data_IF_494199278577
#
_entry.id   IF_494199278577
#
_cell.length_a   1.000
_cell.length_b   1.000
_cell.length_c   1.000
_cell.angle_alpha   90.00
_cell.angle_beta   90.00
_cell.angle_gamma   90.00
#
_symmetry.space_group_name_H-M   'P 1'
#
loop_
_entity.id
_entity.type
_entity.pdbx_description
1 polymer ?
#
# COMPACT_ATOMS: atom_id res chain seq x y z
N UNK A 1 19.08 16.18 -16.92
CA UNK A 1 18.09 15.14 -17.59
C UNK A 1 19.47 13.88 -18.36
N UNK A 2 19.02 12.53 -17.26
CA UNK A 2 19.76 11.46 -18.42
C UNK A 2 20.91 11.31 -17.37
N UNK A 3 20.76 10.35 -16.70
CA UNK A 3 21.71 9.74 -15.59
C UNK A 3 21.80 8.83 -15.38
N UNK A 4 20.57 7.93 -15.05
CA UNK A 4 20.59 6.34 -14.57
C UNK A 4 20.13 5.20 -15.24
N UNK A 5 20.76 5.10 -16.43
CA UNK A 5 20.51 4.01 -16.97
C UNK A 5 21.48 3.02 -17.31
N UNK A 6 22.45 3.29 -16.27
CA UNK A 6 23.58 2.00 -16.99
C UNK A 6 24.19 1.58 -15.41
N UNK A 7 23.87 1.62 -14.16
CA UNK A 7 24.66 1.17 -13.60
C UNK A 7 23.42 -0.49 -13.07
N UNK A 8 22.38 -0.19 -13.24
CA UNK A 8 21.68 -1.33 -12.37
C UNK A 8 22.35 -2.99 -13.44
N UNK A 9 23.05 -3.00 -14.68
CA UNK A 9 23.34 -4.22 -15.57
C UNK A 9 24.65 -4.77 -15.11
N UNK A 10 25.41 -3.96 -14.29
CA UNK A 10 26.47 -4.13 -14.27
C UNK A 10 26.84 -5.57 -12.45
N UNK A 11 25.38 -5.04 -11.78
CA UNK A 11 25.43 -5.80 -10.96
C UNK A 11 24.86 -7.27 -10.98
N UNK A 12 24.25 -7.72 -11.94
CA UNK A 12 23.48 -8.95 -12.79
C UNK A 12 24.70 -9.64 -12.78
N UNK A 13 25.82 -9.20 -13.45
CA UNK A 13 26.71 -10.07 -13.78
C UNK A 13 27.96 -11.14 -12.84
N UNK A 14 27.81 -10.52 -11.81
CA UNK A 14 28.75 -11.35 -10.62
C UNK A 14 28.05 -11.77 -9.65
N UNK A 15 26.52 -12.96 -9.77
CA UNK A 15 26.04 -13.14 -9.09
C UNK A 15 26.10 -14.32 -8.59
N UNK A 16 27.04 -15.17 -9.21
CA UNK A 16 27.52 -16.30 -8.75
C UNK A 16 28.13 -16.87 -7.27
N UNK A 17 28.04 -15.58 -6.43
CA UNK A 17 28.11 -16.04 -5.23
C UNK A 17 27.21 -15.65 -4.26
N UNK A 18 25.97 -15.16 -4.39
CA UNK A 18 24.80 -15.09 -3.91
C UNK A 18 23.89 -16.04 -3.80
N UNK A 19 24.20 -17.13 -2.19
CA UNK A 19 23.24 -17.93 -2.34
C UNK A 19 21.46 -17.33 -2.16
N UNK A 20 20.76 -16.91 -2.62
CA UNK A 20 19.82 -16.13 -2.14
C UNK A 20 18.55 -16.85 -3.50
N UNK A 21 17.09 -16.99 -2.89
CA UNK A 21 16.01 -17.47 -3.14
C UNK A 21 15.64 -16.39 -4.42
N UNK A 22 15.71 -16.39 -6.14
CA UNK A 22 15.11 -15.58 -6.42
C UNK A 22 13.93 -15.95 -7.26
N UNK A 23 12.83 -14.99 -7.38
CA UNK A 23 11.17 -15.71 -7.72
C UNK A 23 10.70 -14.48 -8.46
N UNK A 24 9.97 -14.76 -9.34
CA UNK A 24 9.38 -13.66 -10.81
C UNK A 24 7.94 -14.27 -10.41
N UNK A 25 7.12 -13.45 -10.51
CA UNK A 25 5.86 -13.65 -11.10
C UNK A 25 5.33 -12.28 -11.89
N UNK A 26 4.23 -12.97 -12.17
CA UNK A 26 3.22 -11.24 -12.81
C UNK A 26 1.97 -11.51 -12.75
N UNK A 27 0.93 -10.36 -12.67
CA UNK A 27 -0.41 -10.34 -12.51
C UNK A 27 -0.99 -10.16 -14.06
N UNK A 28 -1.73 -10.88 -14.53
CA UNK A 28 -2.04 -9.95 -15.57
C UNK A 28 -3.56 -9.85 -15.69
N UNK A 29 -4.55 -8.48 -16.17
CA UNK A 29 -5.59 -8.39 -15.78
C UNK A 29 -6.48 -8.00 -17.05
N UNK A 30 -7.10 -8.52 -16.90
CA UNK A 30 -8.55 -7.96 -18.31
C UNK A 30 -9.92 -7.41 -17.82
N UNK A 31 -10.36 -6.04 -17.88
CA UNK A 31 -11.27 -5.88 -18.22
C UNK A 31 -12.16 -5.22 -18.90
N UNK A 32 -13.45 -5.30 -19.06
CA UNK A 32 -14.56 -4.97 -20.12
C UNK A 32 -15.32 -4.65 -19.22
N UNK A 33 -16.33 -3.10 -20.00
CA UNK A 33 -17.89 -3.23 -19.44
C UNK A 33 -18.35 -2.46 -20.75
N UNK A 34 -19.25 -3.00 -20.99
CA UNK A 34 -20.46 -2.41 -21.83
C UNK A 34 -21.54 -1.90 -21.34
N UNK A 35 -21.76 -0.30 -21.60
CA UNK A 35 -23.07 0.24 -21.55
C UNK A 35 -24.19 0.50 -22.24
N UNK A 36 -25.32 0.43 -22.11
CA UNK A 36 -26.59 0.74 -23.01
C UNK A 36 -26.71 2.18 -23.55
N UNK A 37 -26.87 2.79 -22.28
CA UNK A 37 -27.03 4.37 -22.61
C UNK A 37 -26.00 5.21 -21.79
N UNK A 38 -24.99 5.33 -22.75
CA UNK A 38 -23.40 6.13 -23.05
C UNK A 38 -23.67 7.79 -23.38
N UNK A 39 -23.31 8.27 -22.76
CA UNK A 39 -23.15 10.15 -23.58
C UNK A 39 -22.76 9.56 -25.18
N UNK A 40 -22.91 10.64 -25.92
CA UNK A 40 -22.51 10.43 -27.31
C UNK A 40 -21.50 10.16 -27.60
N UNK A 41 -20.59 10.98 -26.84
CA UNK A 41 -18.77 10.98 -27.26
C UNK A 41 -18.29 9.79 -26.56
N UNK A 42 -18.60 9.15 -25.54
CA UNK A 42 -18.06 7.50 -25.27
C UNK A 42 -18.91 6.56 -26.14
N UNK A 43 -18.03 5.71 -25.87
CA UNK A 43 -17.98 4.03 -26.82
C UNK A 43 -18.71 3.47 -25.70
N UNK A 44 -19.85 3.02 -26.23
CA UNK A 44 -20.34 1.89 -25.58
C UNK A 44 -19.26 0.77 -24.67
N UNK A 45 -18.24 0.22 -25.34
CA UNK A 45 -17.37 -0.33 -24.71
C UNK A 45 -16.33 -0.13 -24.82
N UNK A 46 -15.11 0.01 -23.19
CA UNK A 46 -14.25 0.34 -22.40
C UNK A 46 -13.69 -0.91 -22.34
N UNK A 47 -12.65 -0.82 -22.27
CA UNK A 47 -11.61 -2.06 -21.53
C UNK A 47 -10.18 -1.73 -20.95
N UNK A 48 -9.78 -2.43 -20.22
CA UNK A 48 -8.38 -2.70 -19.93
C UNK A 48 -7.48 -3.32 -20.08
N UNK A 49 -6.32 -3.83 -20.33
CA UNK A 49 -5.31 -4.66 -20.04
C UNK A 49 -4.67 -4.15 -19.27
N UNK A 50 -3.44 -4.91 -18.05
CA UNK A 50 -2.54 -4.60 -17.20
C UNK A 50 -2.00 -5.49 -17.46
N UNK A 51 -0.78 -5.20 -17.21
CA UNK A 51 0.46 -6.40 -16.90
C UNK A 51 1.61 -5.89 -15.64
N UNK A 52 1.78 -6.46 -14.63
CA UNK A 52 2.55 -6.43 -13.58
C UNK A 52 3.32 -7.33 -13.16
N UNK A 53 4.69 -7.30 -13.67
CA UNK A 53 5.96 -8.23 -13.94
C UNK A 53 6.54 -7.94 -12.42
N UNK A 54 6.75 -8.88 -11.67
CA UNK A 54 7.35 -8.59 -10.13
C UNK A 54 8.47 -9.59 -9.93
N UNK A 55 9.61 -9.15 -9.81
CA UNK A 55 10.84 -9.75 -9.11
C UNK A 55 11.29 -9.78 -7.65
N UNK A 56 11.62 -11.03 -7.38
CA UNK A 56 11.94 -10.77 -6.19
C UNK A 56 13.12 -11.55 -5.52
N UNK A 57 13.79 -10.97 -4.81
CA UNK A 57 15.46 -11.82 -4.04
C UNK A 57 14.91 -11.46 -2.64
N UNK A 58 15.55 -13.28 -1.91
CA UNK A 58 15.44 -13.27 -0.31
C UNK A 58 16.58 -13.95 -0.19
N UNK A 59 17.33 -13.57 0.54
CA UNK A 59 18.88 -13.72 1.24
C UNK A 59 18.83 -14.12 2.71
N UNK A 60 19.46 -15.20 2.97
CA UNK A 60 19.76 -15.71 4.71
C UNK A 60 20.99 -14.34 5.23
N UNK A 61 20.63 -13.39 5.80
CA UNK A 61 21.78 -12.68 6.12
C UNK A 61 22.75 -13.77 7.45
N UNK A 62 22.09 -14.25 8.38
CA UNK A 62 22.06 -15.32 9.49
C UNK A 62 21.50 -16.08 9.82
N UNK A 63 21.54 -17.16 10.39
CA UNK A 63 20.47 -18.17 10.79
C UNK A 63 19.10 -17.62 11.28
N UNK A 64 19.22 -16.70 11.83
CA UNK A 64 17.93 -15.35 12.39
C UNK A 64 17.69 -14.28 11.60
N UNK A 65 18.33 -13.88 10.28
CA UNK A 65 17.77 -12.64 10.06
C UNK A 65 18.36 -12.65 8.54
N UNK A 66 16.56 -12.22 7.67
CA UNK A 66 17.05 -12.22 6.24
C UNK A 66 16.88 -10.85 5.73
N UNK A 67 17.61 -10.73 4.70
CA UNK A 67 17.29 -9.50 3.93
C UNK A 67 16.42 -9.39 1.97
N UNK A 68 15.38 -9.16 2.16
CA UNK A 68 14.65 -9.05 0.98
C UNK A 68 14.56 -7.79 0.10
N UNK A 69 14.69 -7.83 -1.25
CA UNK A 69 14.10 -7.54 -2.68
C UNK A 69 12.83 -7.18 -3.30
N UNK A 70 12.39 -6.82 -3.22
CA UNK A 70 11.28 -6.66 -4.13
C UNK A 70 10.84 -5.26 -5.03
N UNK A 71 10.77 -5.58 -6.65
CA UNK A 71 10.52 -4.84 -7.57
C UNK A 71 9.66 -5.33 -8.49
N UNK A 72 8.62 -4.26 -8.72
CA UNK A 72 7.31 -4.54 -10.14
C UNK A 72 7.02 -3.34 -10.76
N UNK A 73 6.83 -3.74 -11.88
CA UNK A 73 6.14 -2.30 -12.34
C UNK A 73 5.15 -2.91 -13.69
N UNK A 74 4.28 -1.47 -13.39
CA UNK A 74 2.95 -1.49 -13.98
C UNK A 74 2.88 -0.94 -15.55
N UNK A 75 2.53 -1.73 -16.30
CA UNK A 75 2.09 -1.84 -17.67
C UNK A 75 0.26 -1.54 -17.71
N UNK A 76 -0.41 -0.69 -18.26
CA UNK A 76 -1.90 -1.06 -18.18
C UNK A 76 -2.32 0.46 -19.25
N UNK A 77 -2.80 -0.63 -20.57
CA UNK A 77 -3.70 0.43 -21.61
C UNK A 77 -4.83 0.17 -21.50
N UNK A 78 -5.85 1.36 -21.57
CA UNK A 78 -7.24 1.55 -20.88
C UNK A 78 -7.79 2.02 -22.46
N UNK A 79 -9.28 1.65 -23.08
CA UNK A 79 -9.65 1.76 -24.28
C UNK A 79 -11.03 2.09 -24.26
N UNK A 80 -11.32 3.00 -25.45
CA UNK A 80 -12.75 3.36 -25.28
C UNK A 80 -13.08 3.03 -26.67
N UNK A 81 -13.84 1.91 -27.56
CA UNK A 81 -13.99 0.79 -28.04
C UNK A 81 -12.46 0.57 -28.68
N UNK A 82 -11.99 1.13 -29.77
CA UNK A 82 -11.09 0.51 -30.45
C UNK A 82 -9.80 1.72 -30.03
N UNK A 83 -10.12 2.83 -29.53
CA UNK A 83 -8.99 3.32 -29.18
C UNK A 83 -8.79 3.77 -27.87
N UNK A 84 -7.42 3.77 -27.72
CA UNK A 84 -6.40 3.66 -26.72
C UNK A 84 -6.38 5.02 -25.97
N UNK A 85 -7.38 5.18 -24.74
CA UNK A 85 -7.22 6.59 -24.62
C UNK A 85 -6.28 6.86 -23.38
N UNK A 86 -6.06 6.29 -22.78
CA UNK A 86 -4.85 6.30 -21.28
C UNK A 86 -3.46 5.30 -21.25
N UNK A 87 -2.45 5.01 -21.00
CA UNK A 87 -1.57 4.07 -20.62
C UNK A 87 -0.90 4.86 -19.32
N UNK A 88 -1.20 3.34 -18.34
CA UNK A 88 -0.44 4.02 -16.79
C UNK A 88 0.92 3.23 -17.12
N UNK A 89 2.32 3.46 -17.21
CA UNK A 89 3.46 2.98 -17.00
C UNK A 89 4.32 3.30 -15.69
N UNK A 90 4.47 2.71 -14.45
CA UNK A 90 4.83 3.32 -13.12
C UNK A 90 5.48 2.11 -12.58
N UNK A 91 6.39 2.37 -11.22
CA UNK A 91 6.83 1.42 -10.63
C UNK A 91 5.86 1.28 -9.68
N UNK A 92 5.51 -0.23 -9.30
CA UNK A 92 4.37 -0.81 -8.56
C UNK A 92 4.90 -0.81 -7.18
N UNK A 93 5.83 -1.80 -7.16
CA UNK A 93 6.84 -1.80 -5.87
C UNK A 93 8.34 -1.85 -6.10
N UNK A 94 8.80 -1.25 -5.20
CA UNK A 94 10.47 -1.09 -5.37
C UNK A 94 10.84 -0.74 -3.59
N UNK A 95 11.14 -1.95 -3.09
CA UNK A 95 11.57 -1.98 -2.13
C UNK A 95 12.51 -3.01 -1.54
N UNK A 96 13.19 -3.02 -0.77
CA UNK A 96 14.02 -3.60 -0.09
C UNK A 96 13.99 -3.74 1.69
N UNK A 97 13.80 -4.89 2.08
CA UNK A 97 13.08 -5.29 3.74
C UNK A 97 14.43 -6.02 4.63
N UNK A 98 14.82 -5.62 5.82
CA UNK A 98 15.83 -6.36 6.72
C UNK A 98 14.66 -6.71 7.68
N UNK A 99 14.86 -8.05 8.43
CA UNK A 99 13.88 -8.47 9.14
C UNK A 99 14.93 -9.94 10.13
N UNK A 100 14.81 -9.78 11.54
CA UNK A 100 14.76 -11.17 12.43
C UNK A 100 13.97 -10.92 13.44
N UNK A 101 14.15 -11.60 14.28
CA UNK A 101 13.02 -12.47 15.30
C UNK A 101 12.31 -10.86 15.81
N UNK A 102 12.92 -9.88 16.16
CA UNK A 102 12.27 -8.51 16.81
C UNK A 102 12.22 -7.47 16.08
N UNK A 103 12.46 -7.64 14.90
CA UNK A 103 12.78 -6.64 14.33
C UNK A 103 12.13 -6.35 12.66
N UNK A 104 11.60 -6.03 12.15
CA UNK A 104 11.45 -5.67 10.29
C UNK A 104 11.92 -4.01 10.07
N UNK A 105 12.37 -3.83 9.01
CA UNK A 105 12.61 -2.26 8.65
C UNK A 105 12.74 -2.92 6.83
N UNK A 106 11.76 -1.88 6.67
CA UNK A 106 11.27 -1.67 5.33
C UNK A 106 11.57 -0.58 4.38
N UNK A 107 12.02 -0.36 3.56
CA UNK A 107 12.52 1.01 3.07
C UNK A 107 12.25 1.10 1.39
N UNK A 108 10.83 1.62 0.87
CA UNK A 108 11.44 2.08 -0.52
C UNK A 108 9.60 2.02 -0.72
N UNK A 109 9.41 1.98 -1.87
CA UNK A 109 7.47 1.79 -2.69
C UNK A 109 7.20 0.46 -2.10
N UNK A 110 6.12 0.95 -1.17
CA UNK A 110 5.69 -0.53 -0.30
C UNK A 110 4.19 -0.39 -0.48
N UNK A 111 3.64 -1.19 -0.18
CA UNK A 111 1.97 -1.06 0.28
C UNK A 111 1.84 -1.19 1.94
N UNK A 112 1.32 -0.39 2.23
CA UNK A 112 0.77 -0.28 4.28
C UNK A 112 -0.47 -0.11 3.98
N UNK A 113 -1.22 -1.26 4.87
CA UNK A 113 -2.76 -1.35 5.36
C UNK A 113 -2.38 -2.17 6.55
N UNK A 114 -3.72 -1.65 6.87
CA UNK A 114 -4.07 -1.30 8.40
C UNK A 114 -5.59 -2.06 8.44
N UNK A 115 -5.58 -2.67 9.84
CA UNK A 115 -7.27 -2.90 9.97
C UNK A 115 -7.73 -4.04 9.44
N UNK A 116 -9.35 -4.69 9.69
CA UNK A 116 -9.92 -6.00 9.35
C UNK A 116 -11.08 -5.78 8.36
N UNK A 117 -10.86 -4.69 8.09
CA UNK A 117 -12.36 -4.32 7.24
C UNK A 117 -11.70 -4.30 5.56
N UNK A 118 -12.87 -5.21 4.72
CA UNK A 118 -12.60 -5.40 3.48
C UNK A 118 -13.41 -4.67 2.14
N UNK A 119 -14.53 -3.93 2.71
CA UNK A 119 -15.28 -2.56 1.89
C UNK A 119 -15.29 -1.61 2.04
N UNK A 120 -15.81 -1.57 3.07
CA UNK A 120 -15.44 0.00 4.05
C UNK A 120 -14.32 0.10 5.04
N UNK A 121 -13.27 0.60 4.50
CA UNK A 121 -12.08 0.68 5.16
C UNK A 121 -11.13 2.06 5.29
N UNK A 122 -12.00 2.52 7.30
CA UNK A 122 -11.54 4.19 7.41
C UNK A 122 -9.81 4.05 7.46
N UNK A 123 -9.36 2.99 7.88
CA UNK A 123 -8.44 2.78 8.17
C UNK A 123 -7.16 2.58 6.68
N UNK A 124 -7.51 3.22 5.59
CA UNK A 124 -7.27 2.97 4.03
C UNK A 124 -6.50 4.00 3.99
N UNK A 125 -5.84 4.43 4.68
CA UNK A 125 -5.04 5.84 4.80
C UNK A 125 -3.86 5.95 3.61
N UNK A 126 -3.33 4.46 3.24
CA UNK A 126 -2.07 5.02 2.48
C UNK A 126 -2.03 3.60 1.42
N UNK A 127 -3.67 2.95 1.52
CA UNK A 127 -3.86 2.21 0.15
C UNK A 127 -5.17 3.02 -0.39
N UNK A 128 -4.72 3.15 -2.20
CA UNK A 128 -5.99 3.51 -2.77
C UNK A 128 -6.77 2.33 -3.38
N UNK A 129 -7.53 1.76 -2.89
CA UNK A 129 -8.64 0.75 -3.39
C UNK A 129 -9.22 1.00 -4.41
N UNK A 130 -9.38 0.85 -5.70
CA UNK A 130 -9.98 0.80 -6.59
C UNK A 130 -11.27 0.00 -7.04
N UNK A 131 -12.45 -0.08 -6.85
CA UNK A 131 -13.42 -1.04 -6.63
C UNK A 131 -13.55 -1.66 -7.70
N UNK A 132 -13.21 -0.97 -9.03
CA UNK A 132 -13.31 -1.04 -10.29
C UNK A 132 -12.03 -2.05 -10.76
N UNK A 133 -10.64 -2.37 -10.16
CA UNK A 133 -9.77 -2.72 -10.38
C UNK A 133 -10.20 -4.32 -9.84
N UNK A 134 -10.53 -5.73 -10.56
CA UNK A 134 -11.00 -7.02 -10.22
C UNK A 134 -9.72 -7.50 -9.54
N UNK A 135 -8.61 -7.20 -9.48
CA UNK A 135 -7.23 -7.58 -8.64
C UNK A 135 -7.43 -7.19 -7.05
N UNK A 136 -7.93 -6.12 -6.58
CA UNK A 136 -7.68 -5.57 -5.61
C UNK A 136 -6.44 -5.12 -5.29
N UNK A 137 -5.51 -4.57 -6.21
CA UNK A 137 -4.25 -4.27 -6.33
C UNK A 137 -4.14 -2.89 -6.01
N UNK A 138 -3.44 -2.32 -4.65
CA UNK A 138 -3.50 -1.27 -4.62
C UNK A 138 -1.89 -0.12 -5.02
N UNK A 139 -1.86 0.78 -4.86
CA UNK A 139 -0.18 2.11 -5.39
C UNK A 139 0.06 1.77 -3.88
N UNK A 140 1.55 1.35 -3.69
CA UNK A 140 2.56 1.78 -2.33
C UNK A 140 2.34 3.18 -2.39
N UNK A 141 3.03 3.40 -1.32
CA UNK A 141 3.53 4.73 -0.74
C UNK A 141 5.10 4.27 -0.44
N UNK A 142 6.29 5.63 -0.94
CA UNK A 142 7.31 5.55 -0.67
C UNK A 142 7.61 5.98 0.49
N UNK A 143 7.89 5.16 1.57
CA UNK A 143 8.28 4.88 2.82
C UNK A 143 9.48 3.90 3.51
N UNK A 144 9.78 4.55 4.58
CA UNK A 144 10.06 4.22 5.48
C UNK A 144 9.49 3.41 6.61
N UNK A 145 9.73 1.59 6.72
CA UNK A 145 8.36 1.40 7.88
C UNK A 145 9.21 0.34 8.49
N UNK A 146 9.45 0.67 9.86
CA UNK A 146 10.22 -0.21 10.94
C UNK A 146 8.99 -1.11 12.25
N UNK A 147 8.98 -2.26 12.35
CA UNK A 147 7.53 -3.21 13.03
C UNK A 147 8.41 -3.69 14.13
N UNK A 148 8.47 -3.35 15.27
CA UNK A 148 9.44 -4.18 16.36
C UNK A 148 8.27 -4.74 17.51
N UNK A 149 8.50 -6.54 17.22
CA UNK A 149 8.26 -7.56 17.85
C UNK A 149 8.43 -7.54 19.44
N UNK A 150 7.59 -7.48 20.48
CA UNK A 150 7.82 -7.59 21.68
C UNK A 150 7.66 -9.09 21.77
N UNK A 151 8.29 -9.75 22.88
CA UNK A 151 8.00 -11.17 23.86
C UNK A 151 6.26 -11.41 24.03
N UNK A 152 5.95 -10.16 24.50
CA UNK A 152 4.34 -10.39 24.48
C UNK A 152 3.71 -10.40 23.31
N UNK A 153 4.19 -10.94 22.46
CA UNK A 153 3.16 -10.78 21.00
C UNK A 153 2.54 -9.50 21.00
N UNK A 154 3.27 -8.13 21.26
CA UNK A 154 2.64 -6.73 20.50
C UNK A 154 3.81 -6.60 19.58
N UNK A 155 3.29 -5.53 19.01
CA UNK A 155 4.09 -5.56 18.06
C UNK A 155 3.70 -3.56 17.69
N UNK A 156 4.74 -2.74 17.70
CA UNK A 156 5.09 -1.23 17.19
C UNK A 156 5.16 -1.12 15.99
N UNK A 157 4.48 -0.07 15.27
CA UNK A 157 5.14 0.51 13.88
C UNK A 157 5.45 1.62 14.38
N UNK A 158 5.93 2.20 13.49
CA UNK A 158 6.65 3.25 13.01
C UNK A 158 7.02 3.42 11.92
N UNK A 159 6.45 4.84 10.92
CA UNK A 159 7.09 4.92 9.77
C UNK A 159 7.00 6.58 8.97
N UNK A 160 7.42 6.63 8.30
CA UNK A 160 7.99 7.99 7.73
C UNK A 160 7.63 7.62 6.26
N UNK A 161 6.22 8.07 5.84
CA UNK A 161 6.60 8.75 3.94
C UNK A 161 6.51 9.81 3.61
N UNK A 162 6.89 9.81 2.25
CA UNK A 162 7.03 10.83 1.82
C UNK A 162 6.10 10.69 0.25
N UNK A 163 5.43 12.27 0.50
CA UNK A 163 4.31 12.24 -0.88
C UNK A 163 4.92 12.55 -1.61
N UNK A 164 3.89 12.89 -2.75
CA UNK A 164 4.18 13.41 -4.21
C UNK A 164 5.03 15.27 -4.65
N UNK A 165 4.64 15.50 -3.55
CA UNK A 165 4.93 16.71 -2.82
C UNK A 165 6.28 16.88 -2.24
N UNK A 166 7.06 16.00 -2.04
CA UNK A 166 8.15 15.85 -1.62
C UNK A 166 8.14 16.32 0.23
N UNK A 167 6.86 16.17 0.90
CA UNK A 167 6.74 16.23 1.96
C UNK A 167 6.58 14.77 3.03
N UNK A 168 7.11 15.10 4.07
CA UNK A 168 7.01 13.52 5.05
C UNK A 168 6.27 13.58 5.76
N UNK A 169 5.35 12.79 5.85
CA UNK A 169 4.44 12.20 7.04
C UNK A 169 4.20 11.16 7.57
N UNK A 170 4.79 11.49 9.15
CA UNK A 170 4.81 10.22 10.21
C UNK A 170 3.51 9.63 11.12
N UNK A 171 4.03 8.82 11.38
CA UNK A 171 3.05 7.93 12.25
C UNK A 171 3.40 6.67 13.09
N UNK A 172 2.71 6.23 13.79
CA UNK A 172 2.68 5.06 14.44
C UNK A 172 2.25 4.07 14.48
N UNK A 173 1.54 2.99 15.00
CA UNK A 173 0.78 1.55 15.52
C UNK A 173 1.13 0.99 16.60
N UNK A 174 0.33 0.58 17.18
CA UNK A 174 0.35 -0.25 18.74
C UNK A 174 -0.66 -1.29 18.20
N UNK A 175 0.09 -2.53 17.96
CA UNK A 175 -1.13 -3.85 18.15
C UNK A 175 -0.63 -4.52 19.22
N UNK A 176 -1.83 -5.40 19.95
CA UNK A 176 -2.15 -6.35 20.72
C UNK A 176 -3.03 -6.93 20.94
N UNK A 177 -2.68 -8.51 21.58
CA UNK A 177 -3.76 -9.31 21.56
C UNK A 177 -4.09 -9.16 23.11
N UNK A 178 -5.61 -8.23 23.11
CA UNK A 178 -6.78 -8.39 24.47
C UNK A 178 -7.52 -10.11 24.44
N UNK A 179 -8.59 -10.36 25.65
CA UNK A 179 -9.36 -10.77 25.87
C UNK A 179 -10.32 -10.82 24.85
N UNK A 180 -10.66 -9.39 24.13
CA UNK A 180 -11.72 -9.14 23.15
C UNK A 180 -10.97 -9.38 21.80
N UNK A 181 -9.87 -10.06 21.51
CA UNK A 181 -8.88 -10.24 20.14
C UNK A 181 -7.94 -9.25 19.93
N UNK A 182 -7.85 -9.33 18.66
CA UNK A 182 -6.71 -8.55 18.43
C UNK A 182 -7.01 -6.92 18.08
N UNK A 183 -6.13 -5.94 18.73
CA UNK A 183 -6.39 -4.27 18.80
C UNK A 183 -5.77 -4.12 18.30
N UNK A 184 -5.23 -2.62 17.74
CA UNK A 184 -4.80 -1.84 16.71
C UNK A 184 -4.55 -0.66 16.96
N UNK A 185 -4.05 0.65 17.72
CA UNK A 185 -4.03 1.66 17.85
C UNK A 185 -2.90 3.00 17.07
N UNK A 186 -3.40 3.45 16.16
CA UNK A 186 -2.76 3.95 15.34
C UNK A 186 -2.58 5.48 15.38
N UNK A 187 -1.99 6.53 15.10
CA UNK A 187 -1.94 7.26 14.98
C UNK A 187 -1.05 8.20 13.41
N UNK A 188 -1.00 9.10 13.03
CA UNK A 188 -0.35 9.54 11.33
C UNK A 188 -0.42 11.34 11.52
N UNK A 189 0.35 11.48 11.73
CA UNK A 189 0.27 13.23 11.12
C UNK A 189 0.83 13.50 9.71
N UNK A 190 -0.56 14.48 9.12
CA UNK A 190 -0.24 14.91 7.72
C UNK A 190 0.29 16.53 8.10
N UNK A 191 1.39 16.80 7.28
CA UNK A 191 1.96 18.18 7.22
C UNK A 191 0.75 19.22 6.27
N UNK A 192 1.24 20.62 6.28
CA UNK A 192 0.09 21.21 5.91
C UNK A 192 0.11 20.98 4.45
N UNK A 193 0.96 20.60 3.36
CA UNK A 193 0.69 20.61 1.85
C UNK A 193 0.44 19.25 1.32
N UNK A 194 0.06 18.10 2.20
CA UNK A 194 -0.29 16.92 1.81
C UNK A 194 -1.49 16.73 0.94
N UNK A 195 -2.05 16.58 0.03
CA UNK A 195 -3.09 16.16 -0.95
C UNK A 195 -3.07 14.78 -0.74
N UNK A 196 -4.15 14.24 -0.07
CA UNK A 196 -4.37 13.09 0.11
C UNK A 196 -6.22 12.82 -0.03
N UNK A 197 -6.80 12.10 -0.64
CA UNK A 197 -7.64 11.52 -0.50
C UNK A 197 -7.69 10.09 0.72
N UNK A 198 -9.04 10.17 1.84
CA UNK A 198 -8.72 9.77 2.70
C UNK A 198 -10.36 8.23 2.48
N UNK A 199 -9.12 7.18 2.31
CA UNK A 199 -9.93 6.11 2.06
C UNK A 199 -11.04 6.08 0.62
N UNK A 200 -11.75 5.02 0.43
CA UNK A 200 -12.92 5.27 -0.36
C UNK A 200 -13.28 6.27 -0.35
N UNK A 201 -13.79 7.12 0.85
CA UNK A 201 -14.84 8.08 0.91
C UNK A 201 -14.58 9.39 -0.01
N UNK A 202 -13.26 9.48 -0.87
CA UNK A 202 -12.92 10.09 -1.61
C UNK A 202 -12.92 11.70 -1.07
N UNK A 203 -13.17 12.00 0.41
CA UNK A 203 -12.94 13.15 1.12
C UNK A 203 -11.55 14.05 0.77
N UNK A 204 -11.38 15.06 -0.11
CA UNK A 204 -9.92 16.00 -0.38
C UNK A 204 -9.59 16.44 1.22
N UNK A 205 -8.99 15.97 1.73
CA UNK A 205 -8.08 16.71 3.00
C UNK A 205 -6.83 17.57 2.58
N UNK A 206 -6.67 18.45 1.89
CA UNK A 206 -5.60 19.33 1.21
C UNK A 206 -5.17 20.71 2.55
N UNK A 207 -5.23 20.31 3.71
CA UNK A 207 -4.61 21.05 4.69
C UNK A 207 -4.09 19.35 5.72
N UNK A 208 -2.69 20.71 6.51
CA UNK A 208 -2.81 19.84 8.02
C UNK A 208 -3.40 19.12 8.28
N UNK A 209 -3.56 17.93 9.07
CA UNK A 209 -4.44 16.91 9.66
C UNK A 209 -3.53 16.14 10.86
N UNK A 210 -3.92 15.72 11.33
CA UNK A 210 -3.75 14.27 12.22
C UNK A 210 -4.90 13.17 11.97
N UNK A 211 -4.48 12.58 11.99
CA UNK A 211 -5.50 11.08 12.31
C UNK A 211 -4.90 10.44 13.17
N UNK A 212 -6.00 9.32 14.00
CA UNK A 212 -6.08 8.59 15.45
C UNK A 212 -7.42 7.73 14.97
N UNK A 213 -6.95 6.37 15.02
CA UNK A 213 -7.77 4.98 14.77
C UNK A 213 -7.50 3.83 16.03
N UNK A 214 -8.58 3.72 15.98
CA UNK A 214 -8.68 2.43 16.64
C UNK A 214 -9.73 1.07 15.68
N UNK A 215 -8.73 0.01 15.74
CA UNK A 215 -9.14 -1.31 14.98
C UNK A 215 -9.51 -2.47 16.00
N UNK A 216 -10.25 -3.20 16.20
CA UNK A 216 -9.88 -4.38 16.66
C UNK A 216 -10.90 -5.49 16.00
N UNK A 217 -10.39 -6.91 16.21
CA UNK A 217 -10.79 -8.20 15.29
C UNK A 217 -11.18 -9.57 16.22
N UNK A 218 -12.07 -9.92 16.62
CA UNK A 218 -11.99 -10.64 17.46
C UNK A 218 -12.71 -12.19 16.11
N UNK A 219 -12.06 -13.06 16.78
CA UNK A 219 -12.36 -14.57 15.25
C UNK A 219 -13.36 -15.51 16.54
N UNK A 220 -14.13 -15.50 16.85
CA UNK A 220 -14.70 -16.49 17.83
C UNK A 220 -16.20 -16.97 17.09
N UNK A 221 -17.15 -17.45 17.75
CA UNK A 221 -18.27 -18.58 17.24
C UNK A 221 -18.86 -17.16 16.31
N UNK A 222 -18.77 -16.02 16.82
CA UNK A 222 -19.34 -14.96 15.85
C UNK A 222 -18.31 -14.27 15.69
N UNK A 223 -17.77 -13.49 14.45
CA UNK A 223 -16.30 -13.09 13.70
C UNK A 223 -17.29 -11.57 14.34
N UNK A 224 -16.46 -10.75 15.45
CA UNK A 224 -16.65 -9.20 14.73
C UNK A 224 -15.26 -8.38 14.72
N UNK A 225 -15.61 -6.97 14.25
CA UNK A 225 -14.12 -6.56 13.67
C UNK A 225 -15.29 -4.80 13.97
N UNK A 226 -13.95 -3.97 14.19
CA UNK A 226 -14.63 -2.60 14.32
C UNK A 226 -13.33 -1.90 13.35
N UNK A 227 -13.34 -0.86 12.63
CA UNK A 227 -12.49 0.25 12.60
C UNK A 227 -13.52 1.75 12.63
N UNK A 228 -12.89 2.27 13.08
CA UNK A 228 -12.89 3.57 13.41
C UNK A 228 -11.56 4.97 13.80
N UNK A 229 -11.45 5.63 12.67
CA UNK A 229 -11.05 6.97 12.55
C UNK A 229 -11.60 8.07 12.63
N UNK A 230 -10.85 9.00 13.47
CA UNK A 230 -10.52 10.56 13.43
C UNK A 230 -9.81 10.96 12.90
N UNK A 231 -10.23 12.30 11.73
CA UNK A 231 -9.16 12.77 11.57
C UNK A 231 -9.85 14.48 11.70
N UNK A 232 -8.48 14.87 12.31
CA UNK A 232 -8.58 16.40 13.26
C UNK A 232 -7.87 17.30 12.06
N UNK A 233 -8.42 18.11 11.84
CA UNK A 233 -7.73 19.55 11.48
C UNK A 233 -7.91 20.71 11.99
N UNK A 234 -7.60 22.25 12.02
CA UNK A 234 -7.43 22.80 13.16
C UNK A 234 -8.92 23.78 13.35
N UNK A 235 -10.01 23.41 11.91
CA UNK A 235 -11.24 23.92 11.75
C UNK A 235 -12.12 22.63 11.07
N UNK A 236 -11.83 21.69 11.60
CA UNK A 236 -12.59 20.07 10.74
C UNK A 236 -12.44 19.14 11.56
N UNK A 237 -13.64 18.40 12.68
CA UNK A 237 -13.37 16.79 12.97
C UNK A 237 -14.10 16.04 11.60
N UNK A 238 -13.33 14.49 11.46
CA UNK A 238 -14.64 14.26 10.85
C UNK A 238 -14.15 12.70 11.48
N UNK A 239 -15.25 11.84 11.53
CA UNK A 239 -15.47 10.48 12.30
C UNK A 239 -15.67 9.08 11.37
N UNK A 240 -15.21 8.52 10.91
CA UNK A 240 -15.41 7.35 10.04
C UNK A 240 -15.15 5.75 11.32
N UNK A 241 -16.55 5.37 10.92
CA UNK A 241 -16.58 4.07 11.69
C UNK A 241 -17.26 3.00 10.77
N UNK A 242 -16.60 1.74 11.30
CA UNK A 242 -17.36 0.75 10.46
C UNK A 242 -17.51 -0.62 11.02
N UNK A 243 -18.20 -1.64 11.30
CA UNK A 243 -18.99 -2.56 12.06
C UNK A 243 -18.94 -3.60 11.27
#
# INVERSE_FOLDING_TARGET
>A
MYGYKFILLGIILNSSIICGQFSKKGIFTFGAITGNDVPKLWSKYQSSISYIPTISFKKNVSNQSILDFEWGYQLQGNYSGDSLYKTIQKPYRFWTRYSNEKLEARLGLQKIIFGPTQILRPLSWFDSFDIKNPTNETYGVEALRIKWFSSNNNTFWSWLIKDDLDTISYGGRYEFLSQLGEVGLTIHNDPINSYQIIGQTGIPINKAHNRMAIDCRYDGIIGFWNESTLIQSKKTQVILATF
#
